data_IF_001026665703
#
_entry.id   IF_001026665703
#
_cell.length_a   1.000
_cell.length_b   1.000
_cell.length_c   1.000
_cell.angle_alpha   90.00
_cell.angle_beta   90.00
_cell.angle_gamma   90.00
#
_symmetry.space_group_name_H-M   'P 1'
#
loop_
_entity.id
_entity.type
_entity.pdbx_description
1 polymer ?
#
# COMPACT_ATOMS: atom_id res chain seq x y z
N UNK A 1 -5.06 -19.92 2.34
CA UNK A 1 -4.15 -20.95 3.18
C UNK A 1 -3.97 -20.75 4.80
N UNK A 2 -4.79 -20.25 5.30
CA UNK A 2 -5.10 -20.87 6.85
C UNK A 2 -3.98 -20.28 7.64
N UNK A 3 -3.17 -19.07 7.33
CA UNK A 3 -2.52 -18.51 8.14
C UNK A 3 -2.81 -17.75 9.24
N UNK A 4 -2.20 -18.07 10.31
CA UNK A 4 -2.79 -17.59 11.36
C UNK A 4 -1.61 -16.71 12.04
N UNK A 5 -2.04 -15.96 13.17
CA UNK A 5 -1.13 -14.91 13.86
C UNK A 5 -0.43 -16.34 14.80
N UNK A 6 0.53 -15.56 15.85
CA UNK A 6 0.75 -16.29 16.90
C UNK A 6 0.55 -17.02 17.94
N UNK A 7 -1.21 -16.30 18.08
CA UNK A 7 -2.06 -16.98 19.10
C UNK A 7 -3.21 -17.33 18.36
N UNK A 8 -3.16 -18.21 17.47
CA UNK A 8 -4.12 -18.83 16.67
C UNK A 8 -5.40 -18.55 16.26
N UNK A 9 -5.13 -16.99 15.69
CA UNK A 9 -6.66 -16.43 15.38
C UNK A 9 -6.07 -15.66 14.18
N UNK A 10 -7.06 -15.65 13.44
CA UNK A 10 -7.32 -15.39 11.65
C UNK A 10 -6.57 -13.70 12.03
N UNK A 11 -5.85 -13.12 10.82
CA UNK A 11 -5.88 -11.94 10.32
C UNK A 11 -7.19 -10.97 10.12
N UNK A 12 -7.17 -9.89 10.78
CA UNK A 12 -8.88 -9.02 9.92
C UNK A 12 -8.40 -8.02 9.12
N UNK A 13 -9.21 -7.71 8.27
CA UNK A 13 -9.43 -6.43 8.01
C UNK A 13 -8.81 -5.01 8.28
N UNK A 14 -7.57 -4.56 7.92
CA UNK A 14 -6.80 -3.21 8.59
C UNK A 14 -6.01 -3.84 9.23
N UNK A 15 -5.16 -5.15 9.64
CA UNK A 15 -4.26 -5.85 10.46
C UNK A 15 -3.12 -5.87 8.93
N UNK A 16 -1.48 -5.42 9.35
CA UNK A 16 -0.52 -5.46 8.96
C UNK A 16 -0.06 -6.82 9.01
N UNK A 17 0.41 -6.88 7.97
CA UNK A 17 0.78 -8.46 8.28
C UNK A 17 2.32 -8.76 7.94
N UNK A 18 3.21 -9.76 9.31
CA UNK A 18 4.13 -9.33 9.42
C UNK A 18 5.09 -10.42 8.40
N UNK A 19 6.23 -9.58 7.87
CA UNK A 19 6.91 -10.76 6.98
C UNK A 19 6.87 -12.24 7.03
N UNK A 20 7.23 -12.69 8.32
CA UNK A 20 6.88 -14.17 8.37
C UNK A 20 6.14 -14.82 7.96
N UNK A 21 4.98 -14.50 8.36
CA UNK A 21 3.52 -14.92 7.52
C UNK A 21 3.39 -14.78 6.24
N UNK A 22 3.94 -13.46 5.93
CA UNK A 22 3.42 -13.67 4.74
C UNK A 22 4.65 -14.89 3.34
N UNK A 23 5.96 -14.65 4.24
CA UNK A 23 6.56 -15.49 3.45
C UNK A 23 6.45 -17.21 3.62
N UNK A 24 5.39 -16.91 4.84
CA UNK A 24 5.47 -18.78 5.08
C UNK A 24 3.78 -19.61 3.88
N UNK A 25 3.29 -18.34 3.64
CA UNK A 25 1.97 -18.33 2.68
C UNK A 25 2.74 -18.22 1.18
N UNK A 26 3.77 -17.86 0.83
CA UNK A 26 4.32 -17.63 -0.31
C UNK A 26 5.20 -18.85 -0.94
N UNK A 27 5.97 -19.33 0.57
CA UNK A 27 6.92 -20.81 0.53
C UNK A 27 5.44 -22.22 -0.13
N UNK A 28 4.66 -21.51 0.68
CA UNK A 28 3.50 -23.12 0.31
C UNK A 28 3.32 -22.93 -0.76
N UNK A 29 2.57 -21.92 -1.13
CA UNK A 29 1.99 -21.34 -3.03
C UNK A 29 3.71 -22.32 -3.61
N UNK A 30 4.40 -21.53 -3.40
CA UNK A 30 5.87 -21.64 -4.16
C UNK A 30 6.16 -21.70 -5.51
N UNK A 31 5.35 -20.44 -5.61
CA UNK A 31 5.50 -19.33 -7.12
C UNK A 31 5.39 -17.97 -6.45
N UNK A 32 5.97 -16.80 -7.55
CA UNK A 32 5.87 -15.62 -7.42
C UNK A 32 4.03 -15.35 -7.17
N UNK A 33 4.16 -14.19 -6.37
CA UNK A 33 2.72 -13.86 -5.55
C UNK A 33 2.79 -12.25 -6.23
N UNK A 34 1.44 -11.50 -6.74
CA UNK A 34 1.41 -10.49 -6.04
C UNK A 34 0.51 -10.44 -4.91
N UNK A 35 0.61 -9.57 -3.94
CA UNK A 35 -0.02 -9.12 -2.90
C UNK A 35 -0.92 -8.32 -3.16
N UNK A 36 -1.90 -7.17 -3.47
CA UNK A 36 -2.57 -6.56 -4.07
C UNK A 36 -3.50 -5.80 -3.04
N UNK A 37 -3.91 -4.37 -3.23
CA UNK A 37 -5.10 -3.68 -2.53
C UNK A 37 -5.27 -3.97 -0.98
N UNK A 38 -3.87 -3.46 -0.52
CA UNK A 38 -3.61 -2.92 0.75
C UNK A 38 -4.20 -2.26 1.04
N UNK A 39 -5.02 -2.46 2.69
CA UNK A 39 -5.34 -1.70 3.62
C UNK A 39 -5.00 0.05 3.46
N UNK A 40 -5.74 1.14 3.29
CA UNK A 40 -5.23 2.28 3.12
C UNK A 40 -4.70 3.66 4.08
N UNK A 41 -4.70 2.37 5.63
CA UNK A 41 -4.90 3.06 6.68
C UNK A 41 -3.49 2.99 7.09
N UNK A 42 -2.84 1.32 6.96
CA UNK A 42 -1.57 1.02 6.95
C UNK A 42 -0.62 1.49 5.73
N UNK A 43 -1.13 2.39 4.57
CA UNK A 43 0.09 2.60 4.23
C UNK A 43 0.47 3.80 3.94
N UNK A 44 1.41 4.41 2.87
CA UNK A 44 1.64 5.81 2.76
C UNK A 44 0.87 6.89 2.17
N UNK A 45 0.21 7.86 2.91
CA UNK A 45 -0.36 9.01 2.55
C UNK A 45 -0.91 8.92 0.73
N UNK A 46 0.60 9.01 0.44
CA UNK A 46 0.14 9.13 -1.29
C UNK A 46 0.23 8.27 -2.18
N UNK A 47 -0.49 6.92 -1.70
CA UNK A 47 -1.01 6.06 -2.41
C UNK A 47 -2.47 6.09 -3.25
N UNK A 48 -2.75 5.83 -4.26
CA UNK A 48 -4.10 6.32 -4.85
C UNK A 48 -4.76 4.95 -3.69
N UNK A 49 -6.01 5.33 -3.78
CA UNK A 49 -7.51 4.92 -3.26
C UNK A 49 -8.30 3.95 -4.37
N UNK A 50 -8.72 2.53 -4.63
CA UNK A 50 -9.23 2.41 -5.53
C UNK A 50 -10.64 2.41 -5.80
N UNK A 51 -11.00 2.97 -6.41
CA UNK A 51 -12.62 3.77 -6.95
C UNK A 51 -13.44 2.90 -6.43
N UNK A 52 -13.34 1.26 -6.65
CA UNK A 52 -14.54 0.26 -5.84
C UNK A 52 -14.40 0.58 -4.33
N UNK A 53 -13.29 -0.18 -4.02
CA UNK A 53 -13.24 0.24 -2.30
C UNK A 53 -12.13 1.14 -2.15
N UNK A 54 -12.65 2.49 -1.23
CA UNK A 54 -11.64 3.57 -0.73
C UNK A 54 -11.33 3.13 0.56
N UNK A 55 -11.28 1.60 1.05
CA UNK A 55 -10.73 1.66 1.98
C UNK A 55 -9.27 0.96 2.14
N UNK A 56 -9.28 0.25 0.47
CA UNK A 56 -7.73 -0.25 -0.15
C UNK A 56 -7.41 0.61 -1.11
N UNK A 57 -5.98 0.55 -1.27
CA UNK A 57 -5.17 1.08 -2.38
C UNK A 57 -4.54 0.59 -3.39
N UNK A 58 -4.63 1.17 -4.36
CA UNK A 58 -4.34 0.64 -5.83
C UNK A 58 -2.69 0.27 -5.65
N UNK A 59 -2.51 -0.87 -4.58
CA UNK A 59 -0.93 -1.31 -4.36
C UNK A 59 -0.87 -2.75 -4.63
N UNK A 60 0.42 -2.85 -4.77
CA UNK A 60 1.15 -4.19 -4.92
C UNK A 60 2.11 -4.73 -4.57
N UNK A 61 2.54 -5.48 -3.54
CA UNK A 61 3.86 -6.52 -3.23
C UNK A 61 4.27 -7.51 -3.81
N UNK A 62 5.24 -7.70 -4.83
CA UNK A 62 5.37 -8.61 -5.35
C UNK A 62 6.36 -9.50 -4.82
N UNK A 63 5.84 -10.93 -4.17
CA UNK A 63 6.82 -11.90 -3.14
C UNK A 63 7.14 -12.96 -3.97
N UNK A 64 8.45 -13.33 -3.74
CA UNK A 64 9.14 -14.77 -4.27
C UNK A 64 9.35 -15.40 -3.25
N UNK A 65 9.32 -17.02 -3.50
CA UNK A 65 9.46 -17.88 -2.85
C UNK A 65 10.75 -17.71 -2.30
N UNK A 66 10.99 -18.18 -1.11
CA UNK A 66 12.13 -18.51 -0.58
C UNK A 66 12.96 -17.25 0.32
N UNK A 67 12.51 -15.81 -0.25
CA UNK A 67 13.07 -14.32 -0.14
C UNK A 67 11.46 -13.86 0.94
N UNK A 68 10.27 -13.66 0.12
CA UNK A 68 9.26 -12.73 1.09
C UNK A 68 9.37 -11.76 -0.13
N UNK A 69 9.13 -10.39 0.36
CA UNK A 69 8.82 -9.32 -0.61
C UNK A 69 10.01 -8.61 -1.33
N UNK A 70 10.07 -8.63 -2.90
CA UNK A 70 10.94 -8.05 -3.37
C UNK A 70 11.29 -6.62 -4.14
N UNK A 71 9.78 -6.60 -4.11
CA UNK A 71 9.46 -5.22 -4.69
C UNK A 71 7.54 -4.66 -4.44
N UNK A 72 7.55 -3.57 -3.97
CA UNK A 72 6.58 -2.78 -3.23
C UNK A 72 6.13 -1.36 -4.45
N UNK A 73 5.48 -1.43 -4.74
CA UNK A 73 4.41 -0.63 -5.48
C UNK A 73 3.47 0.30 -5.56
N UNK A 74 2.95 1.39 -5.93
CA UNK A 74 1.31 1.99 -5.93
C UNK A 74 1.00 2.67 -7.18
N UNK A 75 0.04 3.17 -7.93
CA UNK A 75 -0.80 4.36 -8.29
C UNK A 75 -0.72 5.16 -7.09
N UNK A 76 -0.46 6.52 -7.56
CA UNK A 76 0.10 7.58 -6.79
C UNK A 76 -1.03 8.52 -6.88
N UNK A 77 -1.38 8.97 -6.16
CA UNK A 77 -2.17 9.95 -5.90
C UNK A 77 -1.68 11.39 -7.10
N UNK A 78 -2.76 11.60 -8.14
CA UNK A 78 -2.56 12.80 -9.29
C UNK A 78 -3.44 13.77 -8.99
N UNK A 79 -4.46 13.46 -8.29
CA UNK A 79 -5.34 15.04 -7.49
C UNK A 79 -4.44 15.86 -6.74
N UNK A 80 -4.26 16.66 -6.98
CA UNK A 80 -3.80 17.81 -5.44
C UNK A 80 -4.74 17.70 -4.34
N UNK A 81 -5.80 18.27 -4.11
CA UNK A 81 -6.93 17.89 -3.14
C UNK A 81 -6.68 16.62 -2.14
N UNK A 82 -6.62 15.35 -3.16
CA UNK A 82 -6.56 14.32 -2.25
C UNK A 82 -5.07 14.22 -1.60
N UNK A 83 -4.42 14.31 -2.24
CA UNK A 83 -2.74 14.62 -1.69
C UNK A 83 -2.60 15.22 -0.47
N UNK A 84 -3.19 16.56 -0.18
CA UNK A 84 -3.54 17.41 0.63
C UNK A 84 -4.27 17.13 1.89
N UNK A 85 -5.23 16.40 1.11
CA UNK A 85 -5.69 15.61 2.96
C UNK A 85 -5.34 14.14 3.03
N UNK A 86 -4.34 13.91 2.30
CA UNK A 86 -3.68 13.37 2.88
C UNK A 86 -2.28 13.17 3.73
N UNK A 87 -1.31 14.44 3.13
CA UNK A 87 -1.11 15.22 3.99
C UNK A 87 -1.51 16.01 5.67
N UNK A 88 -2.35 15.77 5.46
CA UNK A 88 -3.55 16.58 6.59
C UNK A 88 -4.09 15.08 7.73
N UNK A 89 -4.13 13.85 6.60
CA UNK A 89 -4.50 12.63 7.79
C UNK A 89 -2.97 12.08 8.48
N UNK A 90 -1.70 12.48 7.94
CA UNK A 90 -0.65 11.95 8.89
C UNK A 90 0.04 13.11 9.39
N UNK A 91 -0.82 14.72 9.59
CA UNK A 91 -0.63 15.59 10.42
C UNK A 91 1.20 16.40 9.98
N UNK A 92 1.21 16.02 8.63
CA UNK A 92 2.52 16.63 7.82
C UNK A 92 1.86 17.77 7.13
N UNK A 93 2.73 18.73 7.12
CA UNK A 93 3.45 20.49 6.99
C UNK A 93 3.43 19.94 5.50
N UNK A 94 2.38 20.31 4.19
CA UNK A 94 2.66 20.51 3.24
C UNK A 94 3.84 21.29 2.88
N UNK A 95 3.59 22.73 3.46
CA UNK A 95 4.83 23.58 2.96
C UNK A 95 6.31 23.21 2.43
N UNK A 96 6.82 23.04 3.15
CA UNK A 96 8.35 22.29 2.49
C UNK A 96 8.28 21.10 1.69
N UNK A 97 6.99 20.60 0.99
CA UNK A 97 7.36 19.53 0.45
C UNK A 97 6.74 20.42 -1.08
N UNK A 98 6.32 21.79 -1.20
CA UNK A 98 5.66 21.96 -2.45
C UNK A 98 6.34 21.45 -3.95
N UNK A 99 7.69 21.61 -3.85
CA UNK A 99 8.25 20.75 -5.44
C UNK A 99 7.52 19.24 -5.51
N UNK A 100 6.96 18.38 -4.05
CA UNK A 100 6.00 17.16 -4.41
C UNK A 100 4.80 17.31 -4.98
N UNK A 101 4.23 18.49 -4.27
CA UNK A 101 2.78 19.05 -4.61
C UNK A 101 2.55 19.47 -5.60
N UNK A 102 3.18 20.51 -5.98
CA UNK A 102 3.27 21.10 -7.60
C UNK A 102 3.47 19.96 -8.88
N UNK A 103 3.87 19.36 -8.63
CA UNK A 103 3.73 18.13 -9.56
C UNK A 103 2.63 17.86 -9.97
N UNK A 104 1.26 17.73 -9.10
CA UNK A 104 0.18 18.06 -9.36
C UNK A 104 -0.49 19.22 -9.55
N UNK A 105 -0.29 20.01 -9.33
CA UNK A 105 -0.69 21.48 -9.80
C UNK A 105 -0.26 21.69 -11.52
N UNK A 106 0.86 21.74 -12.06
CA UNK A 106 1.22 21.94 -13.07
C UNK A 106 1.25 20.66 -14.01
N UNK A 107 0.36 19.80 -14.91
CA UNK A 107 0.04 19.57 -15.61
C UNK A 107 0.38 17.60 -14.75
N UNK A 108 -0.38 16.89 -13.95
CA UNK A 108 -0.92 16.02 -13.54
C UNK A 108 -0.98 14.73 -14.33
N UNK A 109 -0.44 13.63 -14.73
CA UNK A 109 -1.14 12.33 -14.79
C UNK A 109 -0.78 11.19 -14.31
N UNK A 110 -1.88 10.21 -14.82
CA UNK A 110 -2.25 9.13 -13.87
C UNK A 110 -0.78 8.31 -13.65
N UNK A 111 0.00 8.00 -12.88
CA UNK A 111 1.61 7.44 -12.54
C UNK A 111 1.55 6.55 -11.45
N UNK A 112 2.58 5.35 -11.57
CA UNK A 112 2.79 4.82 -10.28
C UNK A 112 4.27 4.24 -9.96
#
# INVERSE_FOLDING_TARGET
HDIKKEDGTFYEFGEDIPESPERTMTDQINRPIFLCRFPAEIKSFYMKRCEDDRRVTESVDVLMPGVGEIVGGSMRISDLNELLEGYKREGINPTPYYWYTDQRKYGSTEHG
#
